data_IF_742000489729
#
_entry.id   IF_742000489729
#
_cell.length_a   1.000
_cell.length_b   1.000
_cell.length_c   1.000
_cell.angle_alpha   90.00
_cell.angle_beta   90.00
_cell.angle_gamma   90.00
#
_symmetry.space_group_name_H-M   'P 1'
#
loop_
_entity.id
_entity.type
_entity.pdbx_description
1 polymer ?
#
# COMPACT_ATOMS: atom_id res chain seq x y z
N UNK A 1 -56.91 2.20 40.25
CA UNK A 1 -55.96 1.04 40.33
C UNK A 1 -56.06 1.26 38.39
N UNK A 2 -55.60 1.94 37.97
CA UNK A 2 -54.15 2.47 37.27
C UNK A 2 -53.85 1.62 36.07
N UNK A 3 -53.83 2.35 34.94
CA UNK A 3 -53.85 2.10 33.54
C UNK A 3 -52.34 2.28 33.12
N UNK A 4 -51.89 1.09 33.06
CA UNK A 4 -50.29 1.35 32.38
C UNK A 4 -50.06 1.76 30.86
N UNK A 5 -49.72 2.97 30.90
CA UNK A 5 -49.38 3.63 29.86
C UNK A 5 -48.15 3.23 29.51
N UNK A 6 -47.66 2.39 28.35
CA UNK A 6 -46.33 1.70 27.67
C UNK A 6 -45.53 3.05 27.21
N UNK A 7 -44.74 3.38 27.81
CA UNK A 7 -43.66 4.82 27.15
C UNK A 7 -42.54 3.79 26.24
N UNK A 8 -43.11 3.52 24.71
CA UNK A 8 -42.22 3.45 23.78
C UNK A 8 -40.67 4.30 23.81
N UNK A 9 -39.92 3.59 24.36
CA UNK A 9 -38.41 4.31 24.02
C UNK A 9 -38.23 4.60 22.83
N UNK A 10 -38.10 5.90 22.57
CA UNK A 10 -37.49 6.37 20.93
C UNK A 10 -36.19 5.65 20.87
N UNK A 11 -36.00 5.07 19.89
CA UNK A 11 -34.65 4.74 19.33
C UNK A 11 -33.93 5.87 19.11
N UNK A 12 -32.68 5.73 19.69
CA UNK A 12 -31.58 7.01 19.25
C UNK A 12 -31.84 7.12 18.22
N UNK A 13 -32.12 8.39 17.74
CA UNK A 13 -31.56 8.88 16.11
C UNK A 13 -30.03 8.49 15.72
N UNK A 14 -29.66 7.92 15.25
CA UNK A 14 -28.27 7.34 15.10
C UNK A 14 -27.57 8.66 14.72
N UNK A 15 -26.18 9.35 15.55
CA UNK A 15 -25.72 10.15 15.35
C UNK A 15 -24.98 10.56 13.64
N UNK A 16 -25.31 11.28 12.83
CA UNK A 16 -24.56 11.14 11.84
C UNK A 16 -23.43 11.44 11.92
N UNK A 17 -22.40 10.30 11.10
CA UNK A 17 -20.66 10.01 11.16
C UNK A 17 -20.48 11.28 10.09
N UNK A 18 -19.50 12.34 10.94
CA UNK A 18 -18.75 13.27 10.16
C UNK A 18 -18.71 12.93 8.90
N UNK A 19 -18.42 13.54 7.50
CA UNK A 19 -18.40 13.32 6.34
C UNK A 19 -17.23 12.25 5.72
N UNK A 20 -16.04 13.12 6.58
CA UNK A 20 -14.38 12.33 6.86
C UNK A 20 -14.77 10.79 6.89
N UNK A 21 -14.97 10.63 8.24
CA UNK A 21 -15.63 9.16 8.72
C UNK A 21 -16.65 7.85 7.96
N UNK A 22 -17.59 8.95 7.80
CA UNK A 22 -18.81 8.47 6.13
C UNK A 22 -17.17 7.63 5.22
N UNK A 23 -17.02 9.26 4.73
CA UNK A 23 -15.99 8.57 3.60
C UNK A 23 -14.87 7.40 3.77
N UNK A 24 -14.49 7.26 4.94
CA UNK A 24 -13.67 5.76 5.32
C UNK A 24 -14.07 4.78 5.79
N UNK A 25 -15.59 4.73 6.24
CA UNK A 25 -16.06 3.55 6.05
C UNK A 25 -16.61 3.02 5.02
N UNK A 26 -17.13 4.05 4.31
CA UNK A 26 -17.41 3.76 2.22
C UNK A 26 -16.08 2.83 1.90
N UNK A 27 -14.71 3.54 1.98
CA UNK A 27 -13.74 3.33 1.39
C UNK A 27 -13.24 1.79 2.18
N UNK A 28 -13.41 1.78 3.47
CA UNK A 28 -12.76 -0.07 4.17
C UNK A 28 -14.07 -1.22 3.33
N UNK A 29 -15.38 -0.62 3.51
CA UNK A 29 -16.58 -1.33 2.82
C UNK A 29 -15.83 -1.81 1.22
N UNK A 30 -15.69 -0.90 0.82
CA UNK A 30 -15.17 -1.00 -0.60
C UNK A 30 -14.08 -2.04 -1.10
N UNK A 31 -12.74 -1.97 -0.13
CA UNK A 31 -11.93 -2.58 0.10
C UNK A 31 -12.13 -4.09 0.00
N UNK A 32 -12.86 -4.53 0.92
CA UNK A 32 -13.25 -5.37 1.25
C UNK A 32 -14.39 -6.38 0.11
N UNK A 33 -15.03 -5.96 -0.46
CA UNK A 33 -15.91 -6.15 -1.55
C UNK A 33 -14.48 -6.36 -2.87
N UNK A 34 -13.96 -5.47 -3.26
CA UNK A 34 -12.72 -5.25 -4.02
C UNK A 34 -12.06 -6.83 -3.65
N UNK A 35 -11.10 -6.90 -2.67
CA UNK A 35 -10.49 -7.87 -2.53
C UNK A 35 -10.97 -9.25 -2.75
N UNK A 36 -12.19 -9.58 -2.10
CA UNK A 36 -13.13 -10.69 -2.44
C UNK A 36 -13.67 -11.22 -3.61
N UNK A 37 -14.18 -10.13 -3.92
CA UNK A 37 -14.63 -10.53 -5.61
C UNK A 37 -13.81 -9.85 -6.80
N UNK A 38 -12.96 -9.13 -6.83
CA UNK A 38 -12.46 -8.59 -8.19
C UNK A 38 -13.13 -7.38 -8.07
N UNK A 39 -12.88 -6.64 -9.24
CA UNK A 39 -13.33 -4.81 -9.20
C UNK A 39 -14.39 -5.38 -10.24
N UNK A 40 -14.26 -6.32 -11.34
CA UNK A 40 -15.37 -6.18 -12.26
C UNK A 40 -17.03 -6.79 -11.67
N UNK A 41 -16.48 -8.08 -10.95
CA UNK A 41 -17.58 -8.89 -9.95
C UNK A 41 -18.26 -7.87 -9.29
N UNK A 42 -17.59 -7.26 -8.44
CA UNK A 42 -18.07 -6.05 -7.39
C UNK A 42 -18.61 -5.29 -7.80
N UNK A 43 -20.33 -5.35 -6.83
CA UNK A 43 -20.75 -3.92 -7.61
C UNK A 43 -21.22 -2.88 -6.40
N UNK A 44 -21.64 -2.13 -6.45
CA UNK A 44 -22.07 -1.07 -5.86
C UNK A 44 -23.15 -1.22 -4.38
N UNK A 45 -23.79 -1.59 -5.15
CA UNK A 45 -25.23 -2.76 -3.98
C UNK A 45 -24.31 -3.32 -3.26
N UNK A 46 -23.55 -4.27 -3.43
CA UNK A 46 -23.01 -5.00 -2.40
C UNK A 46 -21.72 -3.90 -1.49
N UNK A 47 -21.67 -2.82 -2.11
CA UNK A 47 -20.54 -1.91 -1.08
C UNK A 47 -21.38 -0.78 -0.43
N UNK A 48 -22.55 -0.93 -0.50
CA UNK A 48 -23.44 -0.12 0.20
C UNK A 48 -23.78 -0.98 1.24
N UNK A 49 -24.46 -1.99 0.94
CA UNK A 49 -24.53 -2.95 1.74
C UNK A 49 -23.63 -3.52 3.05
N UNK A 50 -22.69 -3.65 2.59
CA UNK A 50 -21.55 -3.65 3.45
C UNK A 50 -21.06 -2.83 4.62
N UNK A 51 -21.25 -1.83 3.62
CA UNK A 51 -21.05 -0.30 5.03
C UNK A 51 -21.97 0.02 5.66
N UNK A 52 -23.47 -1.09 5.11
CA UNK A 52 -24.63 -0.46 6.71
C UNK A 52 -25.46 0.87 6.04
N UNK A 53 -25.13 1.66 4.47
CA UNK A 53 -25.83 2.90 4.37
C UNK A 53 -26.50 2.15 3.31
N UNK A 54 -27.49 3.21 2.69
CA UNK A 54 -28.25 3.41 1.14
C UNK A 54 -27.21 3.91 0.18
N UNK A 55 -28.10 2.66 -1.39
CA UNK A 55 -27.03 3.37 -2.17
C UNK A 55 -27.06 4.61 -2.13
N UNK A 56 -27.78 5.89 -2.04
CA UNK A 56 -28.34 7.20 -2.43
C UNK A 56 -27.24 7.94 -1.78
N UNK A 57 -26.82 7.23 -0.46
CA UNK A 57 -25.94 7.99 0.64
C UNK A 57 -24.26 7.50 -0.39
N UNK A 58 -24.54 6.15 -0.52
CA UNK A 58 -23.29 5.83 -1.28
C UNK A 58 -22.45 6.89 -2.61
N UNK A 59 -23.80 6.79 -3.28
CA UNK A 59 -23.31 7.85 -4.64
C UNK A 59 -23.38 9.19 -4.21
N UNK A 60 -23.99 9.81 -3.23
CA UNK A 60 -23.14 11.01 -2.74
C UNK A 60 -22.01 11.26 -2.65
N UNK A 61 -21.28 10.46 -2.40
CA UNK A 61 -20.28 10.42 -2.01
C UNK A 61 -18.78 9.95 -3.03
N UNK A 62 -19.33 8.60 -4.08
CA UNK A 62 -18.88 8.45 -4.94
C UNK A 62 -19.68 8.29 -5.88
N UNK A 63 -19.69 8.73 -6.89
CA UNK A 63 -20.39 8.80 -8.17
C UNK A 63 -20.04 7.47 -8.98
N UNK A 64 -19.45 6.72 -9.03
CA UNK A 64 -18.84 5.29 -9.76
C UNK A 64 -18.42 4.79 -8.72
N UNK A 65 -18.53 3.36 -9.57
CA UNK A 65 -17.51 2.29 -8.71
C UNK A 65 -16.06 2.79 -9.17
N UNK A 66 -16.00 3.40 -10.56
CA UNK A 66 -14.11 3.69 -10.71
C UNK A 66 -14.08 4.63 -9.71
N UNK A 67 -14.70 5.36 -9.42
CA UNK A 67 -14.37 6.80 -8.50
C UNK A 67 -14.13 6.16 -7.03
N UNK A 68 -14.31 5.47 -6.42
CA UNK A 68 -14.61 4.95 -5.46
C UNK A 68 -12.98 3.84 -5.64
N UNK A 69 -12.75 3.32 -6.83
CA UNK A 69 -11.73 2.73 -6.68
C UNK A 69 -10.35 3.44 -6.46
N UNK A 70 -10.57 4.55 -7.31
CA UNK A 70 -9.23 5.36 -7.63
C UNK A 70 -8.92 5.86 -6.20
N UNK A 71 -10.81 6.47 -5.15
CA UNK A 71 -10.17 7.23 -3.98
C UNK A 71 -9.95 5.89 -3.01
N UNK A 72 -9.84 5.01 -3.20
CA UNK A 72 -9.03 4.01 -2.22
C UNK A 72 -7.77 3.70 -2.74
N UNK A 73 -7.45 3.77 -4.02
CA UNK A 73 -5.97 3.28 -4.43
C UNK A 73 -5.38 4.79 -4.19
N UNK A 74 -5.34 6.11 -4.25
CA UNK A 74 -4.99 7.22 -3.95
C UNK A 74 -4.04 6.85 -2.34
N UNK A 75 -5.81 6.31 -1.31
CA UNK A 75 -5.50 6.30 0.12
C UNK A 75 -4.64 5.04 0.39
N UNK A 76 -4.19 4.40 -0.52
CA UNK A 76 -2.82 2.79 -0.21
C UNK A 76 -1.62 3.85 -0.96
N UNK A 77 -1.87 4.44 -1.88
CA UNK A 77 -0.69 4.77 -2.21
C UNK A 77 -0.01 6.14 -1.36
N UNK A 78 -0.68 6.98 -1.04
CA UNK A 78 -0.37 7.57 0.35
C UNK A 78 -0.20 6.56 1.68
N UNK A 79 -0.18 5.80 2.05
CA UNK A 79 0.17 4.75 2.69
C UNK A 79 1.78 4.29 3.00
N UNK A 80 1.39 3.63 1.31
CA UNK A 80 2.69 3.63 1.29
C UNK A 80 3.92 4.62 1.13
N UNK A 81 3.77 5.94 0.38
CA UNK A 81 4.50 6.78 0.77
C UNK A 81 5.04 7.33 2.06
N UNK A 82 4.13 7.57 3.00
CA UNK A 82 4.25 8.33 3.61
C UNK A 82 5.15 6.83 5.09
N UNK A 83 4.94 5.37 4.81
CA UNK A 83 5.59 4.17 5.08
C UNK A 83 7.32 4.49 4.29
N UNK A 84 7.62 4.29 3.46
CA UNK A 84 9.11 4.92 2.96
C UNK A 84 9.63 6.16 3.22
N UNK A 85 8.54 7.59 3.75
CA UNK A 85 9.26 8.45 3.91
C UNK A 85 9.59 8.24 5.82
N UNK A 86 8.84 7.40 6.43
CA UNK A 86 8.85 7.00 8.10
C UNK A 86 10.60 5.84 8.15
N UNK A 87 10.72 5.17 6.88
CA UNK A 87 11.28 4.31 6.89
C UNK A 87 12.81 4.93 7.01
N UNK A 88 13.30 6.00 5.69
CA UNK A 88 13.97 6.60 5.25
C UNK A 88 14.36 7.59 6.84
N UNK A 89 13.43 8.41 7.71
CA UNK A 89 13.77 9.03 8.44
C UNK A 89 13.75 8.35 10.08
N UNK A 90 13.94 6.85 9.95
CA UNK A 90 13.88 6.44 11.49
C UNK A 90 15.33 6.48 11.58
N UNK A 91 16.42 6.28 11.00
CA UNK A 91 18.16 6.44 11.36
C UNK A 91 18.90 7.40 9.82
N UNK A 92 19.79 7.95 10.21
CA UNK A 92 20.97 8.22 9.61
C UNK A 92 21.97 7.14 9.02
N UNK A 93 21.93 5.88 9.45
CA UNK A 93 22.71 4.94 8.77
C UNK A 93 22.13 4.30 7.34
N UNK A 94 22.51 4.51 6.47
CA UNK A 94 22.01 4.41 5.41
C UNK A 94 21.63 2.63 4.85
N UNK A 95 22.66 2.14 5.77
CA UNK A 95 22.37 0.21 5.78
C UNK A 95 20.94 0.55 6.32
N UNK A 96 21.26 0.78 7.43
CA UNK A 96 19.50 0.58 7.97
C UNK A 96 18.48 1.43 7.18
N UNK A 97 18.62 2.67 6.97
CA UNK A 97 17.67 2.78 6.09
C UNK A 97 17.52 2.04 5.01
N UNK A 98 18.16 1.54 3.84
CA UNK A 98 17.92 0.96 2.86
C UNK A 98 16.77 -0.61 3.57
N UNK A 99 17.93 -1.56 4.31
CA UNK A 99 16.64 -2.18 5.16
C UNK A 99 15.41 -1.95 5.65
N UNK A 100 14.68 -0.90 6.17
CA UNK A 100 13.84 -0.10 6.44
C UNK A 100 12.95 -0.01 5.68
N UNK A 101 13.70 0.47 4.10
CA UNK A 101 12.70 0.77 3.13
C UNK A 101 12.04 -0.32 2.74
N UNK A 102 13.21 -1.91 2.60
CA UNK A 102 12.90 -3.10 2.08
C UNK A 102 11.89 -3.31 2.81
N UNK A 103 11.53 -3.42 4.31
CA UNK A 103 10.39 -3.93 5.16
C UNK A 103 9.40 -3.15 5.47
N UNK A 104 9.74 -2.27 4.95
CA UNK A 104 8.39 -1.51 4.08
C UNK A 104 7.51 -1.73 2.92
N UNK A 105 8.26 -1.75 2.00
CA UNK A 105 7.61 -2.17 1.09
C UNK A 105 7.06 -4.34 0.95
N UNK A 106 7.65 -4.43 1.67
CA UNK A 106 7.33 -6.25 2.50
C UNK A 106 5.91 -6.51 3.17
N UNK A 107 6.29 -5.36 4.00
CA UNK A 107 5.05 -5.05 4.93
C UNK A 107 3.56 -4.55 4.39
N UNK A 108 4.00 -3.93 3.40
CA UNK A 108 2.57 -3.49 2.05
C UNK A 108 2.39 -3.76 1.64
N UNK A 109 2.76 -5.24 1.09
CA UNK A 109 2.72 -6.92 0.57
C UNK A 109 1.53 -7.31 1.41
N UNK A 110 2.13 -7.86 2.46
CA UNK A 110 2.00 -8.55 3.15
C UNK A 110 0.32 -8.27 3.94
N UNK A 111 0.09 -6.93 3.83
CA UNK A 111 -0.83 -6.36 4.50
C UNK A 111 -2.30 -7.45 4.40
N UNK A 112 -2.84 -7.68 5.47
CA UNK A 112 -4.11 -8.45 5.17
C UNK A 112 -5.43 -8.09 4.42
N UNK A 113 -5.51 -6.80 4.04
CA UNK A 113 -6.19 -5.47 4.24
C UNK A 113 -6.39 -5.94 2.00
N UNK A 114 -5.26 -6.71 1.66
CA UNK A 114 -5.07 -6.28 0.11
C UNK A 114 -4.82 -5.62 -0.41
N UNK A 115 -4.57 -4.65 0.19
CA UNK A 115 -4.29 -3.32 -0.63
C UNK A 115 -3.28 -3.43 -1.95
N UNK A 116 -2.23 -3.89 -1.65
CA UNK A 116 -1.06 -4.42 -2.43
C UNK A 116 -1.61 -5.06 -3.80
N UNK A 117 -2.93 -6.09 -3.57
CA UNK A 117 -3.45 -6.26 -4.75
C UNK A 117 -4.43 -5.76 -5.69
N UNK A 118 -4.62 -4.60 -5.07
CA UNK A 118 -5.85 -3.24 -5.51
C UNK A 118 -4.41 -2.62 -6.25
N UNK A 119 -3.16 -2.26 -5.93
CA UNK A 119 -2.40 -1.02 -6.66
C UNK A 119 -1.99 -1.68 -7.54
N UNK A 120 -1.10 -2.93 -6.74
CA UNK A 120 -0.25 -3.28 -7.94
C UNK A 120 -0.48 -4.43 -9.01
N UNK A 121 -1.70 -5.35 -9.03
CA UNK A 121 -2.30 -6.50 -9.42
C UNK A 121 -3.17 -6.72 -10.50
N UNK A 122 -4.20 -5.39 -9.72
CA UNK A 122 -5.53 -5.20 -10.36
C UNK A 122 -5.48 -5.17 -11.93
N UNK A 123 -6.57 -5.95 -12.72
CA UNK A 123 -6.97 -6.38 -14.11
C UNK A 123 -7.14 -4.86 -14.58
N UNK A 124 -7.47 -3.60 -14.05
CA UNK A 124 -7.66 -2.37 -13.98
C UNK A 124 -5.76 -1.83 -15.02
N UNK A 125 -4.76 -2.37 -14.47
CA UNK A 125 -3.58 -2.11 -14.54
C UNK A 125 -4.18 -1.28 -16.34
N UNK A 126 -4.87 -1.35 -16.98
CA UNK A 126 -4.73 -1.14 -18.61
C UNK A 126 -5.49 0.37 -18.50
N UNK A 127 -6.23 1.05 -17.42
CA UNK A 127 -7.02 1.87 -16.97
C UNK A 127 -6.35 3.14 -16.69
N UNK A 128 -6.24 4.30 -17.87
CA UNK A 128 -5.09 5.22 -17.78
C UNK A 128 -5.34 5.84 -16.56
N UNK A 129 -6.39 5.97 -15.74
CA UNK A 129 -6.29 6.77 -14.27
C UNK A 129 -6.12 6.02 -13.41
N UNK A 130 -5.61 4.32 -13.60
CA UNK A 130 -5.08 3.74 -12.14
C UNK A 130 -3.70 3.81 -12.62
N UNK A 131 -3.41 3.74 -13.89
CA UNK A 131 -1.73 3.44 -14.02
C UNK A 131 -1.06 5.03 -14.20
N UNK A 132 -2.21 6.05 -13.92
CA UNK A 132 -1.29 7.45 -13.65
C UNK A 132 -1.14 7.63 -12.06
N UNK A 133 -2.05 6.73 -11.44
CA UNK A 133 -2.07 7.00 -10.08
C UNK A 133 -0.56 5.87 -9.33
N UNK A 134 -0.44 5.15 -10.17
CA UNK A 134 0.55 3.99 -9.78
C UNK A 134 2.21 4.36 -10.05
N UNK A 135 2.40 5.24 -11.37
CA UNK A 135 3.04 6.35 -12.11
C UNK A 135 3.50 6.91 -11.20
N UNK A 136 2.51 7.93 -10.63
CA UNK A 136 3.07 8.91 -9.24
C UNK A 136 3.15 8.31 -8.43
N UNK A 137 2.62 7.48 -7.37
CA UNK A 137 3.31 6.85 -6.36
C UNK A 137 4.64 6.33 -6.67
N UNK A 138 4.96 5.39 -7.31
CA UNK A 138 6.50 5.17 -7.71
C UNK A 138 7.18 6.55 -7.98
N UNK A 139 6.98 7.40 -8.86
CA UNK A 139 7.88 8.74 -8.46
C UNK A 139 7.88 9.33 -7.43
N UNK A 140 7.02 9.17 -7.06
CA UNK A 140 6.94 10.01 -5.33
C UNK A 140 7.82 9.09 -4.27
N UNK A 141 7.69 8.10 -4.37
CA UNK A 141 8.35 6.82 -3.22
C UNK A 141 10.29 7.20 -4.01
N UNK A 142 10.51 7.05 -5.47
CA UNK A 142 12.02 7.49 -5.75
C UNK A 142 12.28 9.13 -5.69
N UNK A 143 11.60 10.19 -5.74
CA UNK A 143 12.08 11.33 -5.04
C UNK A 143 12.25 11.46 -3.22
N UNK A 144 11.48 10.66 -3.04
CA UNK A 144 11.84 10.44 -1.55
C UNK A 144 13.43 9.94 -1.25
N UNK A 145 13.43 9.02 -1.89
CA UNK A 145 14.78 8.03 -1.73
C UNK A 145 15.95 9.10 -2.51
N UNK A 146 15.36 9.62 -3.66
CA UNK A 146 16.50 10.35 -4.20
C UNK A 146 17.14 11.30 -3.54
N UNK A 147 16.06 12.46 -2.55
CA UNK A 147 16.61 13.28 -2.01
C UNK A 147 17.78 12.78 -0.48
N UNK A 148 17.42 11.80 0.10
CA UNK A 148 18.43 10.78 0.76
C UNK A 148 19.71 10.99 0.34
N UNK A 149 19.75 10.27 -1.21
CA UNK A 149 20.62 9.51 -1.98
C UNK A 149 22.07 10.98 -2.37
N UNK A 150 21.03 11.74 -2.60
CA UNK A 150 21.67 13.40 -2.92
C UNK A 150 22.51 13.77 -1.88
N UNK A 151 21.68 14.00 -0.68
CA UNK A 151 22.33 14.39 0.63
C UNK A 151 23.54 13.73 0.61
N UNK A 152 23.66 12.71 1.03
CA UNK A 152 24.44 11.45 1.79
C UNK A 152 25.79 11.52 0.71
N UNK A 153 25.63 11.48 -0.13
CA UNK A 153 26.50 10.89 -1.36
C UNK A 153 27.26 12.16 -1.86
N UNK A 154 26.42 13.04 -2.05
CA UNK A 154 27.23 14.34 -3.34
C UNK A 154 26.63 14.00 -4.94
N UNK A 155 26.33 12.37 -5.18
CA UNK A 155 25.36 12.46 -6.88
C UNK A 155 25.13 13.46 -6.66
N UNK A 156 24.86 13.97 -8.45
CA UNK A 156 23.96 15.07 -8.99
C UNK A 156 22.22 14.13 -8.77
N UNK A 157 21.37 15.10 -8.52
CA UNK A 157 19.94 14.97 -8.84
C UNK A 157 19.63 13.62 -9.71
N UNK A 158 20.32 13.74 -10.86
CA UNK A 158 19.73 13.37 -12.40
C UNK A 158 20.43 11.46 -11.74
N UNK A 159 21.63 11.17 -11.18
CA UNK A 159 22.64 10.01 -10.59
C UNK A 159 21.54 9.67 -9.44
N UNK A 160 21.62 10.24 -8.44
CA UNK A 160 20.40 9.97 -7.44
C UNK A 160 19.63 9.48 -7.77
N UNK A 161 18.07 10.10 -8.72
CA UNK A 161 17.18 9.80 -9.50
C UNK A 161 17.18 8.53 -10.26
N UNK A 162 18.31 8.51 -10.66
CA UNK A 162 18.28 7.13 -11.27
C UNK A 162 18.44 5.39 -10.32
N UNK A 163 19.49 5.96 -9.61
CA UNK A 163 19.84 4.72 -8.03
C UNK A 163 18.48 4.76 -7.40
N UNK A 164 17.63 5.77 -7.40
CA UNK A 164 16.75 5.78 -6.48
C UNK A 164 15.51 5.09 -7.26
N UNK A 165 15.33 5.01 -8.35
CA UNK A 165 14.29 4.53 -9.33
C UNK A 165 14.35 3.06 -9.57
N UNK A 166 16.07 2.86 -9.47
CA UNK A 166 16.22 1.16 -9.74
C UNK A 166 16.29 0.79 -8.05
N UNK A 167 16.36 0.76 -6.73
CA UNK A 167 15.96 0.66 -5.81
C UNK A 167 14.53 0.31 -5.61
N UNK A 168 13.55 1.55 -5.76
CA UNK A 168 12.11 1.03 -5.92
C UNK A 168 12.24 0.53 -6.54
N UNK A 169 12.16 -0.04 -7.89
CA UNK A 169 11.65 -0.89 -8.38
C UNK A 169 12.29 -2.49 -8.17
N UNK A 170 13.20 -2.43 -7.63
CA UNK A 170 13.86 -3.71 -6.96
C UNK A 170 12.75 -3.94 -6.06
N UNK A 171 12.75 -3.37 -5.33
CA UNK A 171 12.25 -3.68 -3.73
C UNK A 171 10.51 -4.11 -4.21
N UNK A 172 9.58 -2.95 -5.38
CA UNK A 172 8.03 -3.52 -5.75
C UNK A 172 8.33 -5.00 -6.11
N UNK A 173 8.90 -5.52 -7.13
CA UNK A 173 9.44 -6.15 -8.16
C UNK A 173 9.15 -7.58 -7.42
N UNK A 174 10.63 -7.45 -6.12
CA UNK A 174 10.79 -8.60 -5.38
C UNK A 174 9.81 -9.00 -4.66
N UNK A 175 9.29 -8.18 -3.81
CA UNK A 175 7.99 -8.17 -3.04
C UNK A 175 7.17 -8.99 -3.69
N UNK A 176 6.35 -8.32 -4.89
CA UNK A 176 5.49 -8.88 -5.88
C UNK A 176 5.63 -10.46 -6.07
N UNK A 177 6.86 -10.84 -6.34
CA UNK A 177 7.49 -12.35 -6.88
C UNK A 177 7.32 -12.84 -5.62
N UNK A 178 7.88 -12.20 -4.39
CA UNK A 178 8.10 -13.14 -2.83
C UNK A 178 6.31 -13.81 -3.00
N UNK A 179 5.57 -12.59 -3.06
CA UNK A 179 3.90 -12.93 -2.23
C UNK A 179 3.30 -13.88 -3.27
N UNK A 180 3.67 -14.47 -4.30
CA UNK A 180 3.46 -15.27 -5.88
C UNK A 180 3.94 -16.80 -5.34
N UNK A 181 5.18 -16.63 -4.30
CA UNK A 181 5.84 -17.71 -4.50
C UNK A 181 5.48 -18.71 -3.29
N UNK A 182 4.21 -18.59 -2.46
CA UNK A 182 3.54 -18.89 -1.37
C UNK A 182 4.37 -18.82 -0.66
N UNK A 183 5.30 -17.55 -0.25
CA UNK A 183 6.04 -16.96 0.63
C UNK A 183 7.27 -18.30 0.34
N UNK A 184 7.69 -18.97 -0.30
CA UNK A 184 8.40 -19.80 0.16
C UNK A 184 9.40 -19.85 0.96
N UNK A 185 10.01 -18.14 1.50
CA UNK A 185 11.32 -18.09 1.80
C UNK A 185 10.50 -17.15 3.18
N UNK A 186 10.95 -17.16 4.21
CA UNK A 186 10.45 -16.63 5.36
C UNK A 186 10.48 -15.04 5.31
N UNK A 187 9.57 -14.21 5.36
CA UNK A 187 9.66 -12.43 5.29
C UNK A 187 10.90 -11.73 5.83
N UNK A 188 11.69 -12.00 6.63
CA UNK A 188 12.63 -11.70 7.28
C UNK A 188 13.96 -12.05 6.63
N UNK A 189 14.16 -13.20 6.38
CA UNK A 189 15.33 -13.31 5.29
C UNK A 189 14.76 -13.07 3.63
N UNK A 190 13.83 -12.67 3.27
CA UNK A 190 13.74 -12.18 2.32
C UNK A 190 14.13 -10.65 2.13
N UNK A 191 13.67 -10.12 3.18
CA UNK A 191 13.68 -8.51 3.62
C UNK A 191 15.25 -8.42 3.67
N UNK A 192 16.19 -9.64 4.19
CA UNK A 192 17.77 -9.46 4.55
C UNK A 192 18.01 -9.76 3.09
N UNK A 193 17.96 -10.50 2.34
CA UNK A 193 18.36 -10.78 0.68
C UNK A 193 18.01 -9.61 -0.15
N UNK A 194 17.20 -9.28 0.40
CA UNK A 194 17.05 -8.06 -0.60
C UNK A 194 17.83 -6.45 -0.13
N UNK A 195 17.43 -6.18 1.10
CA UNK A 195 18.81 -5.50 2.01
C UNK A 195 20.16 -5.90 1.35
N UNK A 196 20.62 -6.97 1.04
CA UNK A 196 22.06 -7.07 0.68
C UNK A 196 22.70 -6.55 -0.48
N UNK A 197 21.38 -7.53 -1.75
CA UNK A 197 21.38 -7.12 -2.70
C UNK A 197 21.68 -5.98 -2.95
N UNK A 198 20.51 -4.92 -2.71
CA UNK A 198 20.25 -3.38 -2.69
C UNK A 198 21.68 -2.71 -2.13
N UNK A 199 22.40 -2.79 -1.10
CA UNK A 199 23.68 -2.55 -0.14
C UNK A 199 24.58 -2.82 -1.08
N UNK A 200 25.10 -4.69 -1.29
CA UNK A 200 26.14 -4.80 -1.63
C UNK A 200 26.56 -5.02 -3.24
N UNK A 201 24.92 -5.41 -3.90
CA UNK A 201 24.73 -6.04 -5.18
C UNK A 201 25.25 -7.29 -5.51
N UNK A 202 25.26 -8.55 -6.20
CA UNK A 202 25.52 -9.80 -5.83
C UNK A 202 26.84 -10.50 -5.52
N UNK A 203 28.09 -9.24 -5.45
CA UNK A 203 29.30 -9.65 -4.74
C UNK A 203 29.21 -9.68 -3.62
N UNK A 204 27.98 -8.72 -2.44
CA UNK A 204 27.64 -9.32 -1.18
C UNK A 204 27.45 -10.77 -0.87
N UNK A 205 27.01 -11.73 -1.30
CA UNK A 205 27.12 -12.97 -1.12
C UNK A 205 28.19 -14.07 -1.47
N UNK A 206 28.28 -14.88 -0.43
CA UNK A 206 29.50 -15.37 -0.83
C UNK A 206 29.18 -16.50 -2.11
N UNK A 207 30.80 -16.89 -2.71
CA UNK A 207 30.60 -18.00 -3.66
C UNK A 207 30.63 -19.10 -2.80
N UNK A 208 30.03 -19.90 -3.45
CA UNK A 208 29.92 -21.45 -2.98
C UNK A 208 31.61 -22.04 -3.78
N UNK A 209 32.31 -22.36 -3.00
CA UNK A 209 33.45 -22.65 -3.04
C UNK A 209 35.09 -22.46 -2.90
N UNK A 210 34.76 -21.00 -2.40
CA UNK A 210 36.00 -20.26 -1.60
C UNK A 210 36.49 -21.57 -0.43
N UNK A 211 36.96 -22.09 -0.52
CA UNK A 211 37.78 -22.85 0.44
C UNK A 211 38.89 -22.18 0.49
N UNK A 212 38.99 -21.57 2.15
CA UNK A 212 40.72 -21.56 2.45
C UNK A 212 41.93 -21.18 1.22
N UNK A 213 42.27 -20.19 1.55
CA UNK A 213 43.62 -20.33 1.54
C UNK A 213 44.29 -19.32 2.16
N UNK A 214 45.03 -19.94 3.28
CA UNK A 214 45.93 -19.17 4.13
C UNK A 214 46.28 -17.25 3.91
#
# INVERSE_FOLDING_TARGET
MTAIEQTEAARPRGTRLPRRARRNQLLGAAQEVFVAQGYHAAAMDDIAERAGVSKPVLYQHFPGKLDLYLALLDQHCEALIQSVRSALASTTDNKQRVRATMDAYFAYVEDDGGAFRLVFESDLTNEPAVRERVDKVTNECAEAICEVIAEDTGLSRAESMLLASGLGGLAQVVARSWLHSDRSVPRDQAVQLLTSLAWRGIAGFPLHGSEQHH
#
